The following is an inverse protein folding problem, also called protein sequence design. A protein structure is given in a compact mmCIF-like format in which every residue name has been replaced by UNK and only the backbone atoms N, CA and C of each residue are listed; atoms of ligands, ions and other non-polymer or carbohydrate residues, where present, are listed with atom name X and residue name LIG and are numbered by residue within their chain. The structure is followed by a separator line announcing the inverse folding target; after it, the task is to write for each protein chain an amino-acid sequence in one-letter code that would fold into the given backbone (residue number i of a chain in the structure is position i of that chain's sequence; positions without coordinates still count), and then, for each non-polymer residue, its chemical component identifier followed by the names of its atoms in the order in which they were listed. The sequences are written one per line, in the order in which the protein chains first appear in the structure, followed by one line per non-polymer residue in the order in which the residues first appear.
data_IF_433499780611
#
_entry.id   IF_433499780611
#
_cell.length_a   1.000
_cell.length_b   1.000
_cell.length_c   1.000
_cell.angle_alpha   90.00
_cell.angle_beta   90.00
_cell.angle_gamma   90.00
#
_symmetry.space_group_name_H-M   'P 1'
#
loop_
_entity.id
_entity.type
_entity.pdbx_description
1 polymer ?
#
# COMPACT_ATOMS: atom_id res chain seq x y z
N UNK A 1 -9.49 4.58 18.75
CA UNK A 1 -8.10 4.08 18.88
C UNK A 1 -7.54 5.01 17.62
N UNK A 2 -8.18 5.17 16.30
CA UNK A 2 -8.19 6.15 15.64
C UNK A 2 -7.44 7.29 15.71
N UNK A 3 -9.10 7.93 16.35
CA UNK A 3 -9.16 9.30 16.66
C UNK A 3 -7.96 9.62 17.74
N UNK A 4 -7.24 8.62 18.77
CA UNK A 4 -6.67 8.60 19.86
C UNK A 4 -5.32 8.77 18.69
N UNK A 5 -4.83 7.80 18.01
CA UNK A 5 -3.16 8.02 17.29
C UNK A 5 -3.31 8.87 16.68
N UNK A 6 -4.23 9.55 15.96
CA UNK A 6 -4.39 10.50 15.34
C UNK A 6 -3.71 12.10 15.64
N UNK A 7 -4.54 11.97 16.70
CA UNK A 7 -4.24 13.41 18.00
C UNK A 7 -2.81 12.76 18.35
N UNK A 8 -2.44 12.04 18.57
CA UNK A 8 -1.58 11.78 19.39
C UNK A 8 -0.40 12.47 18.62
N UNK A 9 -0.40 11.81 17.21
CA UNK A 9 0.74 12.42 16.55
C UNK A 9 0.65 13.90 16.24
N UNK A 10 -0.38 14.19 16.13
CA UNK A 10 -0.74 16.02 16.19
C UNK A 10 -0.16 16.71 17.67
N UNK A 11 -0.75 16.35 18.33
CA UNK A 11 0.23 16.75 20.05
C UNK A 11 1.56 16.69 19.95
N UNK A 12 2.03 15.86 19.92
CA UNK A 12 3.76 15.15 19.99
C UNK A 12 4.75 15.90 18.66
N UNK A 13 4.08 16.34 18.35
CA UNK A 13 4.62 17.26 17.03
C UNK A 13 4.39 18.66 17.15
N UNK A 14 2.83 19.27 17.45
CA UNK A 14 2.65 20.68 17.50
C UNK A 14 2.39 21.12 18.50
N UNK A 15 2.29 20.45 20.10
CA UNK A 15 2.00 21.00 21.11
C UNK A 15 3.26 20.52 22.20
N UNK A 16 3.35 21.35 22.83
CA UNK A 16 4.39 21.46 24.18
C UNK A 16 5.46 22.29 23.95
N UNK A 17 6.66 22.25 24.37
CA UNK A 17 7.92 22.38 24.67
C UNK A 17 9.24 21.82 22.84
N UNK A 18 9.88 22.79 22.66
CA UNK A 18 10.84 21.87 21.57
C UNK A 18 11.92 20.96 22.46
N UNK A 19 11.88 19.69 21.76
CA UNK A 19 12.66 18.76 22.07
C UNK A 19 14.42 18.67 21.69
N UNK A 20 14.47 19.83 20.26
CA UNK A 20 16.12 19.96 19.66
C UNK A 20 16.21 21.31 19.27
N UNK A 21 17.38 21.89 19.63
CA UNK A 21 17.83 22.88 19.34
C UNK A 21 17.61 23.59 17.90
N UNK A 22 17.39 22.37 17.13
CA UNK A 22 17.72 22.40 15.34
C UNK A 22 16.23 24.02 15.06
N UNK A 23 14.78 23.44 15.96
CA UNK A 23 14.05 24.16 15.87
C UNK A 23 14.13 25.66 15.79
N UNK A 24 15.29 26.31 16.12
CA UNK A 24 15.54 27.93 15.86
C UNK A 24 15.77 28.15 14.53
N UNK A 25 15.73 27.21 13.76
CA UNK A 25 16.58 27.11 12.28
C UNK A 25 15.65 26.62 11.33
N UNK A 26 14.38 26.50 11.35
CA UNK A 26 13.25 25.43 10.75
C UNK A 26 12.63 27.10 10.28
N UNK A 27 12.60 27.03 9.13
CA UNK A 27 11.78 28.31 8.18
C UNK A 27 11.22 27.81 6.88
N UNK A 28 9.98 27.67 6.67
CA UNK A 28 9.46 27.41 5.12
C UNK A 28 9.95 28.39 4.80
N UNK A 29 10.68 27.72 3.75
CA UNK A 29 11.53 28.69 2.27
C UNK A 29 10.37 28.77 1.32
N UNK A 30 9.76 27.76 1.15
CA UNK A 30 8.77 27.39 -0.33
C UNK A 30 7.40 27.47 -0.29
N UNK A 31 6.69 28.96 -0.71
CA UNK A 31 5.65 29.09 -0.71
C UNK A 31 4.55 28.23 -1.86
N UNK A 32 5.52 27.67 -2.83
CA UNK A 32 4.44 26.30 -3.52
C UNK A 32 4.61 25.29 -3.17
N UNK A 33 4.43 24.81 -1.82
CA UNK A 33 3.90 23.30 -1.11
C UNK A 33 2.76 23.67 -0.16
N UNK A 34 2.54 24.95 -0.03
CA UNK A 34 1.24 25.53 0.54
C UNK A 34 0.27 25.00 0.21
N UNK A 35 0.22 25.47 -1.81
CA UNK A 35 -0.88 25.62 -2.87
C UNK A 35 -1.19 23.77 -3.01
N UNK A 36 -0.77 23.09 -3.18
CA UNK A 36 -1.30 21.93 -3.48
C UNK A 36 -2.06 21.17 -1.68
N UNK A 37 -1.51 22.02 -1.03
CA UNK A 37 -1.89 21.45 0.22
C UNK A 37 -3.27 22.11 1.17
N UNK A 38 -3.59 22.89 0.68
CA UNK A 38 -4.45 24.15 1.11
C UNK A 38 -5.84 24.12 -0.47
N UNK A 39 -5.46 23.42 -1.41
CA UNK A 39 -6.63 23.28 -2.62
C UNK A 39 -6.80 21.61 -2.18
N UNK A 40 -6.19 20.71 -1.99
CA UNK A 40 -6.48 19.72 -1.12
C UNK A 40 -7.81 19.20 0.27
N UNK A 41 -7.27 20.43 0.98
CA UNK A 41 -8.23 20.77 1.93
C UNK A 41 -9.12 21.49 2.04
N UNK A 42 -9.16 22.18 1.13
CA UNK A 42 -10.73 23.03 0.91
C UNK A 42 -11.44 21.49 -0.21
N UNK A 43 -11.23 20.96 -1.06
CA UNK A 43 -11.78 20.35 -1.77
C UNK A 43 -12.15 18.86 -0.60
N UNK A 44 -11.07 18.05 -0.19
CA UNK A 44 -11.85 17.65 1.46
C UNK A 44 -12.56 17.39 2.06
N UNK A 45 -12.58 19.61 2.25
CA UNK A 45 -13.79 19.65 3.32
C UNK A 45 -15.11 19.48 2.81
N UNK A 46 -15.04 20.24 1.49
CA UNK A 46 -16.65 20.61 0.88
C UNK A 46 -17.24 18.71 -0.19
N UNK A 47 -16.13 17.96 -0.22
CA UNK A 47 -16.38 17.19 -1.62
C UNK A 47 -17.20 16.09 -0.47
N UNK A 48 -16.91 15.81 0.76
CA UNK A 48 -17.82 14.48 1.29
C UNK A 48 -18.86 14.85 1.80
N UNK A 49 -18.79 16.40 2.30
CA UNK A 49 -20.56 17.29 2.38
C UNK A 49 -21.51 17.27 1.44
N UNK A 50 -21.21 17.52 0.13
CA UNK A 50 -21.37 18.06 -1.15
C UNK A 50 -22.38 16.53 -1.65
N UNK A 51 -21.22 15.81 -1.47
CA UNK A 51 -21.87 14.51 -2.15
C UNK A 51 -22.62 13.52 -1.29
N UNK A 52 -22.97 13.79 0.59
CA UNK A 52 -24.00 13.63 1.22
C UNK A 52 -24.93 14.09 0.46
N UNK A 53 -25.03 15.49 0.56
CA UNK A 53 -26.21 16.47 0.51
C UNK A 53 -26.46 15.84 -1.31
N UNK A 54 -25.57 15.73 -2.21
CA UNK A 54 -26.21 15.18 -3.63
C UNK A 54 -26.59 13.66 -3.06
N UNK A 55 -27.42 13.02 -2.16
CA UNK A 55 -27.71 11.70 -2.38
C UNK A 55 -26.79 10.89 -2.98
N UNK A 56 -25.54 10.72 -3.27
CA UNK A 56 -24.35 9.61 -4.00
C UNK A 56 -24.56 8.27 -3.56
N UNK A 57 -24.70 8.24 -2.19
CA UNK A 57 -25.36 6.67 -1.60
C UNK A 57 -25.86 6.16 -1.73
N UNK A 58 -26.98 7.13 -2.02
CA UNK A 58 -28.60 6.23 -2.90
C UNK A 58 -28.28 5.88 -4.33
N UNK A 59 -28.14 6.99 -5.01
CA UNK A 59 -27.99 7.14 -6.65
C UNK A 59 -26.40 5.66 -6.78
N UNK A 60 -25.74 5.14 -5.69
CA UNK A 60 -24.70 3.94 -5.96
C UNK A 60 -25.70 3.09 -5.52
N UNK A 61 -26.02 3.23 -4.61
CA UNK A 61 -27.37 1.99 -3.86
C UNK A 61 -28.47 1.41 -5.12
N UNK A 62 -29.00 2.12 -5.51
CA UNK A 62 -30.09 1.58 -6.44
C UNK A 62 -29.73 2.26 -8.08
N UNK A 63 -29.16 1.47 -8.72
CA UNK A 63 -29.74 2.54 -10.33
C UNK A 63 -30.40 2.36 -10.85
N UNK A 64 -31.52 1.06 -10.67
CA UNK A 64 -32.34 0.89 -10.93
C UNK A 64 -33.73 1.66 -10.60
N UNK A 65 -34.09 1.71 -9.26
CA UNK A 65 -35.43 2.57 -8.55
C UNK A 65 -35.22 4.27 -8.79
N UNK A 66 -34.47 5.07 -9.98
CA UNK A 66 -34.26 6.04 -10.23
C UNK A 66 -35.62 6.58 -10.91
N UNK A 67 -36.97 6.73 -10.04
CA UNK A 67 -38.18 7.44 -10.56
C UNK A 67 -38.30 8.48 -9.23
N UNK A 68 -37.14 9.62 -9.10
CA UNK A 68 -37.23 10.74 -8.01
C UNK A 68 -36.05 11.51 -8.38
N UNK A 69 -34.79 10.67 -7.61
CA UNK A 69 -33.57 11.54 -6.83
C UNK A 69 -32.28 11.16 -8.56
N UNK A 70 -32.54 12.26 -8.98
CA UNK A 70 -31.09 12.56 -9.85
C UNK A 70 -29.91 12.71 -8.91
N UNK A 71 -29.26 12.23 -9.23
CA UNK A 71 -27.69 12.73 -7.99
C UNK A 71 -27.74 14.49 -8.28
N UNK A 72 -27.76 14.98 -7.40
CA UNK A 72 -27.27 16.31 -7.18
C UNK A 72 -28.29 17.41 -7.55
N UNK A 73 -29.77 16.81 -7.78
CA UNK A 73 -31.29 17.64 -8.22
C UNK A 73 -31.45 18.34 -7.22
N UNK A 74 -31.61 17.43 -6.15
CA UNK A 74 -32.31 17.72 -4.83
C UNK A 74 -31.40 18.68 -4.00
N UNK A 75 -30.31 18.59 -4.24
CA UNK A 75 -29.36 19.55 -4.23
C UNK A 75 -29.26 21.04 -4.49
N UNK A 76 -29.75 21.02 -6.24
CA UNK A 76 -29.82 21.92 -6.71
C UNK A 76 -30.72 22.74 -6.65
N UNK A 77 -32.11 22.19 -6.35
CA UNK A 77 -33.63 22.82 -6.63
C UNK A 77 -33.92 23.25 -4.80
N UNK A 78 -33.54 22.05 -3.83
CA UNK A 78 -34.06 22.73 -2.60
C UNK A 78 -32.51 22.62 -1.44
N UNK A 79 -31.78 23.37 -1.51
CA UNK A 79 -30.35 23.02 -1.13
C UNK A 79 -30.57 22.88 0.28
N UNK A 80 -31.52 24.01 1.02
CA UNK A 80 -31.66 23.91 2.36
C UNK A 80 -32.46 22.47 3.17
N UNK A 81 -33.12 22.11 2.24
CA UNK A 81 -33.92 20.80 2.63
C UNK A 81 -32.85 19.97 2.29
N UNK A 82 -32.21 19.74 1.78
CA UNK A 82 -31.21 18.32 0.86
C UNK A 82 -30.80 18.54 2.54
N UNK A 83 -29.84 19.52 2.81
CA UNK A 83 -28.53 19.24 3.97
C UNK A 83 -29.45 19.49 4.92
N UNK A 84 -30.65 19.70 5.46
CA UNK A 84 -31.73 19.13 6.58
C UNK A 84 -32.07 18.03 6.63
N UNK A 85 -32.07 17.59 5.56
CA UNK A 85 -32.44 16.42 5.18
C UNK A 85 -31.37 14.99 5.88
N UNK A 86 -30.19 15.52 5.13
CA UNK A 86 -29.07 14.73 5.63
C UNK A 86 -28.16 14.83 7.18
N UNK A 87 -28.54 15.63 7.25
CA UNK A 87 -28.26 16.55 8.64
C UNK A 87 -29.02 15.74 9.39
N UNK A 88 -30.58 15.65 9.75
CA UNK A 88 -31.39 14.65 10.36
C UNK A 88 -31.26 13.10 10.59
N UNK A 89 -31.04 12.67 9.14
CA UNK A 89 -30.73 11.53 8.84
C UNK A 89 -29.57 11.17 9.30
N UNK A 90 -28.25 11.57 9.41
CA UNK A 90 -26.80 11.52 9.90
C UNK A 90 -27.07 11.47 10.69
N UNK A 91 -27.35 12.13 11.83
CA UNK A 91 -27.02 13.06 13.42
C UNK A 91 -28.48 12.18 13.82
N UNK A 92 -29.38 12.36 13.50
CA UNK A 92 -30.82 12.23 13.99
C UNK A 92 -31.49 10.89 13.75
N UNK A 93 -30.99 9.85 13.05
CA UNK A 93 -32.06 8.44 12.99
C UNK A 93 -32.89 8.10 13.62
N UNK A 94 -33.70 8.06 12.74
CA UNK A 94 -35.34 6.97 13.31
C UNK A 94 -35.22 6.21 14.13
N UNK A 95 -34.21 5.34 14.33
CA UNK A 95 -33.73 4.06 14.68
C UNK A 95 -32.80 4.61 15.85
N UNK A 96 -33.35 4.23 17.24
CA UNK A 96 -32.75 4.42 18.49
C UNK A 96 -31.26 3.79 18.37
N UNK A 97 -31.23 2.81 18.11
CA UNK A 97 -29.86 1.63 18.25
C UNK A 97 -28.95 2.30 17.54
N UNK A 98 -29.43 3.21 15.86
CA UNK A 98 -28.19 3.67 15.25
C UNK A 98 -27.68 4.99 15.87
N UNK A 99 -28.66 5.37 16.50
CA UNK A 99 -28.53 6.43 16.99
C UNK A 99 -27.44 6.94 18.15
N UNK A 100 -27.57 5.74 19.25
CA UNK A 100 -27.03 5.28 20.40
C UNK A 100 -25.47 5.44 20.25
N UNK A 101 -25.56 4.05 18.84
CA UNK A 101 -24.48 3.45 18.32
C UNK A 101 -23.77 4.83 17.70
N UNK A 102 -24.15 5.82 16.73
CA UNK A 102 -23.56 6.39 16.34
C UNK A 102 -23.14 7.96 17.09
N UNK A 103 -23.86 8.14 18.04
CA UNK A 103 -23.01 9.50 19.05
C UNK A 103 -22.02 8.46 19.59
N UNK A 104 -22.61 7.50 20.31
CA UNK A 104 -21.18 6.88 21.10
C UNK A 104 -20.05 6.94 20.47
N UNK A 105 -19.99 6.29 18.82
CA UNK A 105 -19.32 6.17 18.45
C UNK A 105 -18.01 7.81 17.94
N UNK A 106 -18.79 8.68 17.81
CA UNK A 106 -18.66 10.27 17.48
C UNK A 106 -17.84 10.49 18.85
N UNK A 107 -18.43 10.39 20.38
CA UNK A 107 -18.04 10.77 21.67
C UNK A 107 -17.08 10.22 21.64
N UNK A 108 -16.65 8.36 21.36
CA UNK A 108 -15.77 7.79 21.89
C UNK A 108 -14.45 8.21 20.94
N UNK A 109 -14.60 8.60 19.65
CA UNK A 109 -13.63 8.54 18.45
C UNK A 109 -12.93 10.10 18.48
N UNK A 110 -14.13 11.28 18.27
CA UNK A 110 -13.65 12.98 18.81
C UNK A 110 -13.64 13.49 19.59
N UNK A 111 -14.15 12.89 20.72
CA UNK A 111 -14.30 13.45 22.43
C UNK A 111 -12.53 12.69 23.05
N UNK A 112 -13.21 11.71 23.29
CA UNK A 112 -12.71 10.20 24.51
C UNK A 112 -11.28 9.92 23.59
N UNK A 113 -10.51 9.93 22.53
CA UNK A 113 -9.27 9.93 21.79
C UNK A 113 -8.57 11.36 22.05
N UNK A 114 -9.04 12.08 21.26
CA UNK A 114 -8.53 13.52 21.31
C UNK A 114 -7.81 13.72 22.91
N UNK A 115 -8.98 13.46 24.08
CA UNK A 115 -8.86 14.47 25.19
C UNK A 115 -7.82 13.24 26.03
N UNK A 116 -8.10 11.86 25.87
CA UNK A 116 -6.78 10.93 26.37
C UNK A 116 -5.42 11.46 25.97
N UNK A 117 -5.12 11.60 24.56
CA UNK A 117 -4.02 11.91 23.62
C UNK A 117 -3.27 13.33 23.92
N UNK A 118 -4.45 14.66 24.02
CA UNK A 118 -4.06 15.86 24.71
C UNK A 118 -2.78 15.54 26.31
N UNK A 119 -3.93 14.81 27.00
CA UNK A 119 -3.81 14.62 28.39
C UNK A 119 -2.09 13.21 28.67
N UNK A 120 -1.91 13.12 27.61
CA UNK A 120 -0.62 11.83 27.66
C UNK A 120 0.38 12.85 27.09
N UNK A 121 0.18 13.69 25.75
CA UNK A 121 1.39 14.16 24.81
C UNK A 121 1.28 15.20 24.80
N UNK A 122 -0.19 15.99 25.14
CA UNK A 122 -0.16 17.84 25.12
C UNK A 122 0.98 18.70 26.35
N UNK A 123 1.20 20.17 25.96
CA UNK A 123 1.70 20.63 26.62
C UNK A 123 1.33 22.49 26.25
N UNK A 124 1.62 23.05 27.07
CA UNK A 124 2.14 24.50 26.45
C UNK A 124 3.26 24.91 25.77
N UNK A 125 3.13 26.11 24.83
CA UNK A 125 4.30 25.96 23.77
C UNK A 125 4.72 26.72 24.75
N UNK A 126 6.64 27.12 23.79
CA UNK A 126 7.28 27.64 24.78
C UNK A 126 7.44 29.68 25.13
N UNK A 127 7.44 30.12 25.82
CA UNK A 127 7.70 31.66 26.15
C UNK A 127 8.14 32.13 24.92
N UNK A 128 7.44 32.73 24.07
CA UNK A 128 7.63 33.43 22.78
C UNK A 128 6.60 33.03 21.35
N UNK A 129 6.87 31.61 21.50
CA UNK A 129 6.16 31.10 20.20
C UNK A 129 4.81 31.36 19.86
N UNK A 130 3.85 31.56 18.92
CA UNK A 130 3.00 31.76 18.58
C UNK A 130 2.23 30.58 17.68
N UNK A 131 1.06 30.07 17.72
CA UNK A 131 0.31 29.04 16.85
C UNK A 131 -0.22 29.97 15.56
N UNK A 132 -0.77 29.11 14.80
CA UNK A 132 -1.32 29.87 13.77
C UNK A 132 -3.13 30.09 14.10
N UNK A 133 -3.45 30.97 13.47
CA UNK A 133 -5.02 31.27 14.26
C UNK A 133 -6.01 30.40 14.64
N UNK A 134 -5.78 29.14 13.38
CA UNK A 134 -6.70 28.16 13.24
C UNK A 134 -6.50 26.90 14.33
N UNK A 135 -5.27 26.73 14.84
CA UNK A 135 -4.72 25.72 15.36
C UNK A 135 -4.86 26.25 17.06
N UNK A 136 -4.78 27.76 17.31
CA UNK A 136 -4.61 28.41 18.71
C UNK A 136 -5.75 27.76 19.59
N UNK A 137 -6.82 27.49 19.04
CA UNK A 137 -8.03 26.50 20.50
C UNK A 137 -7.48 25.18 20.85
N UNK A 138 -6.94 24.20 19.82
CA UNK A 138 -5.95 23.13 20.08
C UNK A 138 -5.15 23.11 21.22
N UNK A 139 -3.95 24.03 20.97
CA UNK A 139 -3.11 24.45 21.19
C UNK A 139 -3.36 24.47 23.03
N UNK A 140 -4.24 25.64 22.71
CA UNK A 140 -4.92 25.78 24.75
C UNK A 140 -5.73 25.12 25.24
N UNK A 141 -6.49 24.06 24.15
CA UNK A 141 -7.10 22.71 25.12
C UNK A 141 -6.16 22.25 25.92
N UNK A 142 -5.20 21.88 24.53
CA UNK A 142 -4.17 20.88 25.11
C UNK A 142 -3.30 21.30 26.36
N UNK A 143 -2.45 22.11 26.34
CA UNK A 143 -2.53 23.42 27.38
C UNK A 143 -3.15 23.24 29.06
N UNK A 144 -4.59 23.35 28.60
CA UNK A 144 -5.71 23.15 29.69
C UNK A 144 -5.75 21.85 30.56
N UNK A 145 -5.59 20.96 29.87
CA UNK A 145 -5.41 19.41 29.91
C UNK A 145 -4.50 18.78 30.73
N UNK A 146 -4.09 18.48 31.45
CA UNK A 146 -2.87 18.54 32.36
C UNK A 146 -2.25 16.87 32.44
N UNK A 147 -1.49 16.59 33.14
CA UNK A 147 -0.33 15.63 32.17
C UNK A 147 -0.33 14.64 32.64
N UNK A 148 -0.50 13.28 32.42
CA UNK A 148 -0.74 11.83 32.77
C UNK A 148 0.64 11.23 32.25
N UNK A 149 1.13 10.71 33.28
CA UNK A 149 2.51 9.76 33.07
C UNK A 149 2.03 8.57 33.03
N UNK A 150 2.54 7.94 32.06
CA UNK A 150 2.30 6.51 31.59
C UNK A 150 3.17 5.37 31.42
N UNK A 151 4.36 6.17 32.39
CA UNK A 151 6.01 5.30 31.84
C UNK A 151 5.86 3.70 32.14
N UNK A 152 4.96 3.67 33.24
CA UNK A 152 4.51 2.03 33.53
C UNK A 152 3.72 1.46 32.30
N UNK A 153 2.93 1.80 31.53
CA UNK A 153 2.21 1.18 30.50
C UNK A 153 2.94 1.29 28.87
N UNK A 154 3.83 2.43 29.36
CA UNK A 154 4.69 2.15 28.04
C UNK A 154 5.80 1.67 28.55
N UNK A 155 6.33 1.02 29.30
CA UNK A 155 7.72 -0.29 29.53
C UNK A 155 6.82 -1.53 29.60
N UNK A 156 5.27 -2.02 30.21
CA UNK A 156 4.88 -3.45 30.06
C UNK A 156 5.30 -4.11 28.69
N UNK A 157 4.95 -5.33 28.74
CA UNK A 157 5.20 -6.36 27.77
C UNK A 157 4.25 -6.27 26.70
N UNK A 158 2.97 -5.74 26.33
CA UNK A 158 2.29 -5.53 25.76
C UNK A 158 2.69 -4.08 24.62
N UNK A 159 3.19 -3.22 25.24
CA UNK A 159 3.80 -1.99 24.57
C UNK A 159 4.98 -2.66 23.59
N UNK A 160 6.07 -3.50 24.66
CA UNK A 160 7.10 -4.01 24.10
C UNK A 160 6.58 -5.00 22.54
N UNK A 161 5.40 -5.44 22.94
CA UNK A 161 4.85 -6.16 21.91
C UNK A 161 4.20 -5.42 20.38
N UNK A 162 3.68 -4.48 20.80
CA UNK A 162 3.01 -3.37 19.92
C UNK A 162 4.42 -2.85 19.27
N UNK A 163 5.31 -2.29 19.96
CA UNK A 163 6.19 -2.08 19.34
C UNK A 163 7.44 -2.41 18.04
N UNK A 164 7.09 -3.89 18.94
CA UNK A 164 7.56 -4.87 17.71
C UNK A 164 6.48 -5.54 16.59
N UNK A 165 5.22 -4.70 16.30
CA UNK A 165 4.26 -4.81 15.47
C UNK A 165 4.24 -6.25 15.63
N UNK A 166 3.84 -6.87 17.14
CA UNK A 166 2.99 -7.86 17.61
C UNK A 166 4.01 -9.01 17.13
N UNK A 167 5.10 -9.37 16.88
CA UNK A 167 5.94 -10.29 15.55
C UNK A 167 5.70 -11.22 14.65
N UNK A 168 4.47 -9.65 14.11
CA UNK A 168 3.83 -10.63 13.16
C UNK A 168 4.68 -10.56 11.69
N UNK A 169 5.35 -9.08 12.05
CA UNK A 169 6.54 -9.93 10.51
C UNK A 169 7.82 -10.77 11.00
N UNK A 170 7.96 -11.14 12.65
CA UNK A 170 8.87 -11.89 12.26
C UNK A 170 8.34 -13.51 12.29
N UNK A 171 6.90 -13.47 12.73
CA UNK A 171 6.42 -14.74 12.49
C UNK A 171 6.24 -14.95 10.99
N UNK A 172 6.05 -13.76 10.31
CA UNK A 172 5.92 -14.46 8.51
C UNK A 172 7.44 -14.46 7.97
N UNK A 173 8.78 -13.89 8.15
CA UNK A 173 9.97 -14.09 8.14
C UNK A 173 10.25 -15.46 8.48
N UNK A 174 9.96 -15.61 9.60
CA UNK A 174 10.27 -17.25 10.22
C UNK A 174 9.30 -18.46 9.70
N UNK A 175 7.96 -18.17 8.96
CA UNK A 175 7.60 -19.13 7.68
C UNK A 175 7.60 -19.47 6.36
N UNK A 176 8.17 -18.11 6.21
CA UNK A 176 8.66 -18.21 4.75
C UNK A 176 10.30 -18.41 4.71
N UNK A 177 10.90 -18.28 5.81
CA UNK A 177 12.15 -18.85 5.67
C UNK A 177 12.40 -20.58 5.80
N UNK A 178 11.26 -20.46 6.72
CA UNK A 178 11.60 -22.03 7.02
C UNK A 178 10.43 -23.38 5.74
N UNK A 179 9.79 -22.40 5.16
CA UNK A 179 9.30 -22.90 3.69
C UNK A 179 9.34 -22.83 2.59
N UNK A 180 9.54 -21.49 2.20
CA UNK A 180 9.68 -21.10 0.69
C UNK A 180 10.91 -21.31 0.08
N UNK A 181 11.95 -20.87 1.14
CA UNK A 181 13.68 -20.35 1.02
C UNK A 181 14.33 -22.09 0.76
N UNK A 182 13.78 -22.93 1.66
CA UNK A 182 14.15 -23.97 1.04
C UNK A 182 13.42 -24.58 -0.09
N UNK A 183 12.49 -24.81 -0.20
CA UNK A 183 11.93 -24.87 -1.19
C UNK A 183 12.24 -24.21 -2.79
N UNK A 184 12.67 -22.86 -2.87
CA UNK A 184 13.61 -22.10 -3.96
C UNK A 184 14.90 -22.71 -4.02
N UNK A 185 15.55 -23.05 -2.75
CA UNK A 185 16.65 -23.80 -3.03
C UNK A 185 17.05 -24.76 -3.81
N UNK A 186 16.09 -25.75 -3.50
CA UNK A 186 15.67 -27.16 -4.37
C UNK A 186 15.21 -26.51 -5.53
N UNK A 187 14.30 -25.97 -6.02
CA UNK A 187 14.15 -25.63 -7.66
C UNK A 187 15.13 -25.10 -8.24
N UNK A 188 16.13 -24.06 -7.47
CA UNK A 188 17.08 -23.28 -8.10
C UNK A 188 18.03 -24.36 -8.48
N UNK A 189 18.45 -25.54 -7.44
CA UNK A 189 19.25 -26.54 -7.48
C UNK A 189 18.76 -27.16 -8.78
N UNK A 190 17.44 -27.92 -8.69
CA UNK A 190 17.05 -28.86 -10.20
C UNK A 190 16.88 -27.64 -11.50
N UNK A 191 17.04 -26.50 -11.60
CA UNK A 191 16.99 -25.69 -12.82
C UNK A 191 18.70 -25.87 -12.80
N UNK A 192 19.78 -25.54 -12.32
CA UNK A 192 21.29 -25.91 -12.38
C UNK A 192 21.79 -26.86 -12.84
N UNK A 193 21.37 -28.13 -12.15
CA UNK A 193 21.87 -29.55 -12.44
C UNK A 193 21.03 -30.41 -13.19
N UNK A 194 19.67 -30.39 -13.56
CA UNK A 194 18.89 -31.22 -14.36
C UNK A 194 19.08 -30.36 -15.75
N UNK A 195 18.01 -29.00 -15.59
CA UNK A 195 17.84 -28.57 -16.82
C UNK A 195 19.24 -27.87 -17.88
N UNK A 196 19.98 -26.88 -16.70
CA UNK A 196 21.30 -26.57 -17.41
C UNK A 196 22.54 -27.85 -17.98
N UNK A 197 21.92 -29.34 -17.41
CA UNK A 197 22.48 -30.05 -17.36
C UNK A 197 22.47 -31.06 -18.93
N UNK A 198 21.16 -31.22 -19.10
CA UNK A 198 19.96 -31.65 -20.21
C UNK A 198 21.04 -30.19 -21.53
N UNK A 199 20.59 -29.01 -21.10
CA UNK A 199 21.37 -27.94 -22.57
C UNK A 199 22.44 -28.49 -23.18
N UNK A 200 23.49 -28.22 -21.93
CA UNK A 200 24.49 -28.49 -21.97
C UNK A 200 24.85 -29.88 -22.69
N UNK A 201 24.35 -31.00 -22.61
CA UNK A 201 24.38 -32.22 -22.88
C UNK A 201 23.92 -32.20 -24.54
N UNK A 202 23.04 -31.53 -24.58
CA UNK A 202 22.41 -31.44 -26.45
C UNK A 202 23.37 -30.63 -27.19
N UNK A 203 23.99 -29.51 -26.37
CA UNK A 203 25.25 -28.64 -27.02
C UNK A 203 26.35 -29.82 -27.68
N UNK A 204 26.73 -30.18 -26.35
CA UNK A 204 28.01 -31.06 -26.37
C UNK A 204 27.82 -31.90 -27.57
N UNK A 205 26.45 -33.14 -27.19
CA UNK A 205 26.37 -34.03 -28.35
C UNK A 205 26.04 -33.39 -29.83
N UNK A 206 25.60 -32.22 -30.05
CA UNK A 206 25.65 -31.76 -31.09
C UNK A 206 27.11 -30.87 -31.76
N UNK A 207 27.81 -30.39 -30.78
CA UNK A 207 29.29 -30.45 -31.09
C UNK A 207 30.08 -31.43 -32.03
N UNK A 208 29.98 -32.40 -30.99
CA UNK A 208 30.87 -33.59 -31.06
C UNK A 208 30.08 -34.46 -32.61
N UNK A 209 28.97 -34.91 -32.82
CA UNK A 209 28.55 -35.05 -34.09
C UNK A 209 29.11 -34.19 -35.07
N UNK A 210 28.84 -32.83 -34.94
CA UNK A 210 29.62 -31.70 -35.99
C UNK A 210 31.29 -32.01 -36.59
N UNK A 211 31.72 -32.40 -35.22
CA UNK A 211 33.09 -32.81 -35.47
C UNK A 211 33.44 -33.94 -36.00
N UNK A 212 32.49 -35.23 -35.81
CA UNK A 212 32.75 -36.47 -36.03
C UNK A 212 32.20 -36.13 -37.83
N UNK A 213 31.28 -36.00 -38.43
CA UNK A 213 30.85 -35.82 -39.82
C UNK A 213 31.86 -34.76 -40.14
N UNK A 214 32.36 -33.89 -39.63
CA UNK A 214 33.89 -32.91 -40.18
C UNK A 214 35.09 -33.91 -40.90
N UNK A 215 35.32 -34.83 -39.75
CA UNK A 215 36.45 -35.82 -40.19
C UNK A 215 36.15 -36.63 -41.35
N UNK A 216 34.90 -37.06 -41.88
CA UNK A 216 34.73 -37.43 -43.04
C UNK A 216 35.11 -36.70 -44.29
N UNK A 217 35.67 -34.98 -44.39
CA UNK A 217 35.59 -34.04 -45.23
C UNK A 217 37.22 -34.09 -45.02
N UNK A 218 37.62 -34.78 -46.51
CA UNK A 218 39.26 -35.14 -46.58
C UNK A 218 39.81 -33.93 -46.90
N UNK A 219 39.44 -33.09 -47.89
CA UNK A 219 39.57 -32.08 -48.72
C UNK A 219 40.53 -32.16 -49.82
N UNK A 220 40.23 -33.93 -50.34
CA UNK A 220 41.35 -34.67 -51.39
C UNK A 220 40.07 -34.33 -52.52
N UNK A 221 40.00 -34.20 -53.55
CA UNK A 221 39.14 -33.92 -55.01
C UNK A 221 38.53 -35.75 -54.93
N UNK A 222 39.88 -36.69 -55.05
CA UNK A 222 39.90 -37.60 -55.13
C UNK A 222 38.76 -38.91 -54.56
N UNK A 223 38.46 -38.04 -53.12
CA UNK A 223 37.86 -38.94 -52.22
C UNK A 223 36.59 -38.64 -52.39
N UNK A 224 36.23 -37.55 -52.77
CA UNK A 224 34.80 -36.49 -53.22
C UNK A 224 34.11 -37.70 -53.99
N UNK A 225 35.18 -37.54 -55.27
CA UNK A 225 34.62 -38.37 -56.88
C UNK A 225 33.56 -40.03 -56.22
N UNK A 226 35.33 -40.15 -55.25
CA UNK A 226 34.78 -42.19 -55.13
C UNK A 226 33.31 -41.94 -54.42
N UNK A 227 33.28 -41.10 -53.40
CA UNK A 227 31.96 -41.15 -52.46
C UNK A 227 30.95 -40.70 -53.32
N UNK A 228 30.76 -39.84 -54.38
CA UNK A 228 29.94 -39.28 -55.35
C UNK A 228 29.68 -40.67 -56.35
N UNK A 229 30.52 -41.56 -56.92
CA UNK A 229 30.40 -42.70 -57.44
C UNK A 229 29.50 -43.49 -56.55
N UNK A 230 30.10 -43.79 -55.54
CA UNK A 230 29.03 -44.94 -54.62
C UNK A 230 27.98 -44.75 -54.44
N UNK A 231 27.68 -43.11 -54.42
CA UNK A 231 26.04 -42.77 -53.84
C UNK A 231 25.81 -42.92 -55.11
N UNK A 232 25.93 -42.54 -56.28
CA UNK A 232 25.58 -42.94 -57.60
C UNK A 232 25.03 -44.61 -57.77
N UNK A 233 26.10 -45.17 -57.06
CA UNK A 233 25.90 -46.85 -57.55
C UNK A 233 24.58 -47.31 -56.60
N UNK A 234 25.03 -46.60 -55.42
CA UNK A 234 23.68 -47.45 -53.94
C UNK A 234 22.27 -46.85 -54.82
N UNK A 235 22.56 -45.28 -54.92
CA UNK A 235 20.68 -44.55 -55.93
C UNK A 235 20.43 -45.46 -57.09
N UNK A 236 21.33 -46.07 -57.93
CA UNK A 236 20.84 -46.81 -58.86
C UNK A 236 20.32 -48.27 -59.08
N UNK A 237 20.98 -49.10 -58.01
CA UNK A 237 20.78 -50.24 -57.23
C UNK A 237 19.78 -49.92 -56.18
N UNK A 238 18.85 -48.84 -55.27
CA UNK A 238 17.55 -48.80 -55.00
C UNK A 238 16.57 -48.86 -55.84
N UNK A 239 16.87 -47.65 -57.25
CA UNK A 239 16.18 -47.68 -58.05
C UNK A 239 15.74 -48.74 -59.09
N UNK A 240 16.95 -49.73 -59.08
CA UNK A 240 16.69 -51.02 -59.58
C UNK A 240 16.12 -52.72 -59.10
N UNK A 241 15.80 -52.17 -57.50
CA UNK A 241 15.38 -53.33 -56.80
C UNK A 241 16.64 -54.23 -56.06
N UNK A 242 17.42 -53.78 -56.38
CA UNK A 242 18.75 -54.53 -56.43
C UNK A 242 18.74 -54.93 -54.62
N UNK A 243 18.75 -53.17 -53.74
CA UNK A 243 18.95 -53.04 -52.54
C UNK A 243 17.46 -52.97 -52.16
#
# INVERSE_FOLDING_TARGET
MTGFYMSRMWFMTFAGKPKSDVVEHVHEDTQWIKTPLVTLSIVTAFSGFLLACGHFVYWLSDPASTKGSHFMTDLFKHPVEAILYELEHAFLPEDNTLKIVGWTAILLSAGLGPFIAARMHGGHLSDGERSIPLTSWLIRYSGSVGHTDVGELAEGGFATALHNRLYIDDAYEWLISKTLLPLANISAWIDKNWVDGIIKGIERGSQWLSTWIRQYTTGRASDYLLMTAIGMLIFVGILWGVI
#
